data_IF_137505146603
#
_entry.id   IF_137505146603
#
_cell.length_a   1.000
_cell.length_b   1.000
_cell.length_c   1.000
_cell.angle_alpha   90.00
_cell.angle_beta   90.00
_cell.angle_gamma   90.00
#
_symmetry.space_group_name_H-M   'P 1'
#
loop_
_entity.id
_entity.type
_entity.pdbx_description
1 polymer ?
#
# COMPACT_ATOMS: atom_id res chain seq x y z
N UNK A 1 44.71 -27.55 27.40
CA UNK A 1 43.79 -26.89 26.61
C UNK A 1 44.38 -25.55 26.71
N UNK A 2 44.93 -24.59 25.90
CA UNK A 2 45.67 -23.58 25.31
C UNK A 2 44.33 -22.52 24.72
N UNK A 3 44.84 -21.50 25.37
CA UNK A 3 43.92 -20.43 24.94
C UNK A 3 43.62 -20.17 22.97
N UNK A 4 44.65 -20.72 22.55
CA UNK A 4 44.67 -21.07 20.76
C UNK A 4 43.44 -22.02 20.47
N UNK A 5 43.49 -22.94 21.74
CA UNK A 5 42.17 -23.80 20.73
C UNK A 5 40.83 -23.54 21.25
N UNK A 6 40.34 -22.75 22.19
CA UNK A 6 39.27 -21.79 22.74
C UNK A 6 39.36 -20.62 21.64
N UNK A 7 39.99 -19.90 21.01
CA UNK A 7 40.15 -19.04 19.95
C UNK A 7 39.62 -19.86 18.57
N UNK A 8 40.30 -21.06 18.36
CA UNK A 8 39.93 -21.81 17.41
C UNK A 8 38.25 -22.50 17.33
N UNK A 9 37.86 -22.16 18.75
CA UNK A 9 36.33 -22.93 19.25
C UNK A 9 35.81 -21.77 18.64
N UNK A 10 35.73 -20.94 19.06
CA UNK A 10 34.79 -19.48 18.59
C UNK A 10 34.87 -18.85 17.48
N UNK A 11 36.21 -19.23 16.57
CA UNK A 11 36.22 -18.73 15.28
C UNK A 11 35.34 -19.79 13.89
N UNK A 12 35.55 -21.18 14.71
CA UNK A 12 34.34 -22.00 14.04
C UNK A 12 33.02 -22.19 14.10
N UNK A 13 32.64 -21.61 15.46
CA UNK A 13 31.07 -20.73 15.43
C UNK A 13 31.11 -19.63 14.66
N UNK A 14 31.28 -19.75 13.47
CA UNK A 14 31.16 -18.46 12.72
C UNK A 14 29.87 -17.82 12.77
N UNK A 15 29.76 -16.65 13.43
CA UNK A 15 28.65 -15.94 13.90
C UNK A 15 27.69 -15.81 12.66
N UNK A 16 26.67 -17.12 13.19
CA UNK A 16 25.62 -16.67 11.97
C UNK A 16 25.36 -15.18 11.98
N UNK A 17 24.81 -14.86 10.68
CA UNK A 17 24.31 -13.10 11.01
C UNK A 17 23.15 -12.96 11.74
N UNK A 18 23.10 -12.45 12.21
CA UNK A 18 21.42 -11.92 12.98
C UNK A 18 21.04 -12.20 12.15
N UNK A 19 19.53 -13.24 12.14
CA UNK A 19 18.35 -12.20 10.71
C UNK A 19 18.55 -11.15 10.75
N UNK A 20 18.51 -10.84 9.73
CA UNK A 20 18.32 -9.31 9.37
C UNK A 20 16.86 -9.37 9.19
N UNK A 21 16.69 -8.05 10.31
CA UNK A 21 15.39 -7.43 11.08
C UNK A 21 14.19 -7.67 9.67
N UNK A 22 13.63 -9.25 10.08
CA UNK A 22 12.65 -9.35 9.01
C UNK A 22 11.78 -8.08 8.78
N UNK A 23 11.90 -7.41 7.39
CA UNK A 23 11.13 -6.34 7.37
C UNK A 23 10.08 -6.68 7.21
N UNK A 24 8.91 -5.61 7.42
CA UNK A 24 7.44 -5.93 7.99
C UNK A 24 6.72 -5.60 6.48
N UNK A 25 6.33 -7.00 6.08
CA UNK A 25 5.55 -6.72 4.68
C UNK A 25 4.06 -6.52 4.79
N UNK A 26 3.61 -5.91 6.04
CA UNK A 26 1.77 -5.78 6.26
C UNK A 26 1.23 -6.91 5.44
N UNK A 27 1.88 -8.15 5.55
CA UNK A 27 1.22 -9.22 4.87
C UNK A 27 0.75 -9.25 3.90
N UNK A 28 1.59 -8.15 2.52
CA UNK A 28 1.21 -8.26 1.44
C UNK A 28 2.40 -9.04 1.28
N UNK A 29 1.92 -9.05 -0.68
CA UNK A 29 3.39 -9.81 -1.59
C UNK A 29 4.47 -8.93 -0.70
N UNK A 30 5.77 -9.52 -0.75
CA UNK A 30 6.88 -8.82 -0.93
C UNK A 30 7.01 -7.50 -1.88
N UNK A 31 6.33 -7.60 -2.84
CA UNK A 31 6.74 -6.62 -4.08
C UNK A 31 6.13 -5.64 -3.62
N UNK A 32 4.92 -5.91 -3.48
CA UNK A 32 3.97 -4.62 -3.20
C UNK A 32 4.56 -4.27 -1.68
N UNK A 33 4.60 -4.64 -0.61
CA UNK A 33 4.99 -3.72 0.62
C UNK A 33 6.50 -3.46 0.15
N UNK A 34 6.77 -3.84 -1.03
CA UNK A 34 8.74 -2.82 -1.16
C UNK A 34 8.15 -1.65 -2.00
N UNK A 35 7.37 -1.55 -3.11
CA UNK A 35 6.67 -0.08 -3.53
C UNK A 35 6.14 0.19 -2.59
N UNK A 36 5.32 0.27 -1.13
CA UNK A 36 4.77 1.20 -0.82
C UNK A 36 5.89 1.84 0.36
N UNK A 37 6.99 1.06 0.79
CA UNK A 37 8.12 1.49 1.26
C UNK A 37 8.26 2.54 0.83
N UNK A 38 8.87 1.93 -0.55
CA UNK A 38 9.59 3.21 -1.73
C UNK A 38 8.53 4.31 -1.53
N UNK A 39 7.04 4.04 -1.68
CA UNK A 39 6.25 5.07 -2.40
C UNK A 39 6.48 6.27 -0.60
N UNK A 40 6.20 6.08 0.14
CA UNK A 40 6.61 6.78 1.53
C UNK A 40 7.92 7.52 1.84
N UNK A 41 8.85 7.36 0.94
CA UNK A 41 9.93 8.35 0.76
C UNK A 41 10.07 8.99 -0.34
N UNK A 42 8.74 8.92 -1.54
CA UNK A 42 9.10 9.62 -2.71
C UNK A 42 8.56 11.29 -2.43
N UNK A 43 9.22 12.05 -3.34
CA UNK A 43 8.87 13.15 -3.54
C UNK A 43 7.10 13.49 -4.06
N UNK A 44 6.60 14.66 -3.80
CA UNK A 44 5.48 14.55 -4.88
C UNK A 44 5.49 15.10 -5.83
N UNK A 45 4.71 14.28 -6.98
CA UNK A 45 5.21 14.21 -9.02
C UNK A 45 5.39 15.87 -9.18
N UNK A 46 6.40 16.19 -10.09
CA UNK A 46 6.65 17.79 -10.52
C UNK A 46 5.05 17.94 -11.30
N UNK A 47 4.67 17.24 -11.57
CA UNK A 47 3.45 17.45 -12.20
C UNK A 47 1.69 17.64 -11.08
N UNK A 48 1.80 17.25 -10.24
CA UNK A 48 0.79 17.92 -9.28
C UNK A 48 0.53 18.99 -8.68
N UNK A 49 -0.86 19.49 -9.46
CA UNK A 49 -1.23 20.65 -9.21
C UNK A 49 -1.67 20.95 -8.26
N UNK A 50 -1.39 19.70 -6.82
CA UNK A 50 -1.92 20.31 -5.66
C UNK A 50 -1.08 18.96 -4.64
N UNK A 51 0.27 19.60 -4.14
CA UNK A 51 1.36 18.86 -3.10
C UNK A 51 0.79 18.41 -2.25
N UNK A 52 -0.19 19.15 -1.70
CA UNK A 52 -0.64 18.87 0.01
C UNK A 52 -1.55 17.37 -0.20
N UNK A 53 -1.92 17.06 -1.28
CA UNK A 53 -3.04 15.91 -1.69
C UNK A 53 -1.93 15.06 -1.68
N UNK A 54 -1.14 15.41 -1.94
CA UNK A 54 0.31 13.58 -2.48
C UNK A 54 1.08 13.30 -0.92
N UNK A 55 0.78 14.23 0.04
CA UNK A 55 1.01 13.66 0.87
C UNK A 55 -0.42 13.07 2.06
N UNK A 56 -1.23 13.22 1.47
CA UNK A 56 -3.02 12.45 2.60
C UNK A 56 -2.89 11.59 1.41
N UNK A 57 -2.78 11.46 -0.07
CA UNK A 57 -2.26 10.34 -0.27
C UNK A 57 -1.49 8.93 0.02
N UNK A 58 -0.10 9.26 0.46
CA UNK A 58 0.77 8.84 0.86
C UNK A 58 0.49 8.21 2.30
N UNK A 59 -0.01 8.78 3.14
CA UNK A 59 -0.50 8.71 4.26
C UNK A 59 -1.99 7.94 4.57
N UNK A 60 -2.57 7.87 3.55
CA UNK A 60 -3.88 6.82 3.26
C UNK A 60 -3.59 5.83 2.61
N UNK A 61 -2.85 5.09 2.20
CA UNK A 61 -1.88 4.51 0.79
C UNK A 61 -0.87 3.31 2.30
N UNK A 62 -0.48 4.00 3.04
CA UNK A 62 0.20 3.78 4.27
C UNK A 62 -0.54 2.95 5.38
N UNK A 63 -1.80 3.56 5.69
CA UNK A 63 -2.88 3.46 6.53
C UNK A 63 -3.26 2.14 6.36
N UNK A 64 -3.39 1.74 5.05
CA UNK A 64 -4.62 0.50 4.30
C UNK A 64 -3.34 -0.23 4.17
N UNK A 65 -1.70 -0.33 4.01
CA UNK A 65 -1.20 -1.55 4.25
C UNK A 65 -1.16 -1.46 6.02
N UNK A 66 -0.65 -0.86 7.28
CA UNK A 66 -0.53 -1.08 8.69
C UNK A 66 -1.49 -1.22 9.30
N UNK A 67 -2.82 -1.12 9.23
CA UNK A 67 -4.00 -1.44 9.80
C UNK A 67 -4.72 -2.63 8.74
N UNK A 68 -3.64 -3.56 7.90
CA UNK A 68 -3.97 -4.73 7.08
C UNK A 68 -5.31 -4.22 6.66
N UNK A 69 -5.94 -3.22 6.22
CA UNK A 69 -6.97 -3.14 5.45
C UNK A 69 -6.23 -3.67 3.66
N UNK A 70 -5.80 -3.35 3.32
CA UNK A 70 -4.82 -3.88 1.85
C UNK A 70 -4.60 -5.09 2.02
N UNK A 71 -4.34 -5.85 2.86
CA UNK A 71 -4.36 -7.27 3.00
C UNK A 71 -5.35 -8.18 2.93
N UNK A 72 -5.96 -7.56 3.53
CA UNK A 72 -7.69 -8.21 3.72
C UNK A 72 -8.68 -7.85 2.46
N UNK A 73 -8.13 -6.80 1.61
CA UNK A 73 -9.18 -6.82 0.73
C UNK A 73 -8.33 -7.32 -0.48
N UNK A 74 -7.42 -7.70 -0.24
CA UNK A 74 -6.60 -8.38 -1.22
C UNK A 74 -6.94 -10.15 -0.75
N UNK A 75 -7.24 -10.67 0.25
CA UNK A 75 -8.46 -11.98 0.58
C UNK A 75 -9.29 -11.76 0.20
N UNK A 76 -9.95 -10.97 -0.41
CA UNK A 76 -11.45 -10.92 -0.42
C UNK A 76 -11.29 -10.29 -2.48
N UNK A 77 -10.19 -10.92 -2.87
CA UNK A 77 -10.76 -10.67 -4.58
C UNK A 77 -10.10 -9.18 -5.02
N UNK A 78 -10.02 -8.37 -4.33
CA UNK A 78 -9.11 -6.79 -4.97
C UNK A 78 -8.16 -7.19 -5.45
N UNK A 79 -7.49 -6.16 -6.16
CA UNK A 79 -6.71 -6.00 -7.03
C UNK A 79 -5.39 -4.74 -6.09
N UNK A 80 -4.61 -4.83 -6.95
CA UNK A 80 -3.18 -3.70 -6.18
C UNK A 80 -4.17 -2.37 -7.15
N UNK A 81 -4.03 -2.69 -8.07
CA UNK A 81 -4.78 -1.30 -9.14
C UNK A 81 -6.26 -1.13 -8.09
N UNK A 82 -6.94 -1.49 -7.52
CA UNK A 82 -8.45 -0.95 -6.78
C UNK A 82 -8.33 -0.58 -5.45
N UNK A 83 -6.48 -0.59 -5.25
CA UNK A 83 -6.18 -0.35 -3.87
C UNK A 83 -5.17 1.19 -4.14
N UNK A 84 -4.64 0.78 -5.14
CA UNK A 84 -3.47 2.12 -5.11
C UNK A 84 -3.38 2.69 -6.26
N UNK A 85 -4.02 2.37 -7.34
CA UNK A 85 -4.16 2.88 -8.77
C UNK A 85 -4.61 4.00 -9.04
N UNK A 86 -4.00 4.94 -9.71
CA UNK A 86 -4.93 6.19 -10.45
C UNK A 86 -4.58 5.99 -11.92
N UNK A 87 -5.63 6.91 -12.48
CA UNK A 87 -5.11 7.83 -14.06
C UNK A 87 -6.93 6.71 -14.99
N UNK A 88 -6.45 6.95 -16.02
CA UNK A 88 -7.29 6.32 -16.83
C UNK A 88 -7.51 4.70 -16.43
N UNK A 89 -8.86 4.43 -16.58
CA UNK A 89 -9.46 3.00 -16.29
C UNK A 89 -10.91 2.94 -16.31
N UNK A 90 -11.63 2.53 -17.20
CA UNK A 90 -13.34 2.84 -17.81
C UNK A 90 -13.63 4.05 -17.43
N UNK A 91 -13.23 5.38 -17.05
CA UNK A 91 -13.36 6.46 -16.95
C UNK A 91 -12.25 7.22 -16.77
N UNK A 92 -12.04 8.80 -16.97
CA UNK A 92 -10.99 9.50 -17.35
C UNK A 92 -10.24 9.74 -16.01
N UNK A 93 -11.18 9.30 -15.00
CA UNK A 93 -10.39 10.14 -13.86
C UNK A 93 -10.48 8.64 -12.53
N UNK A 94 -9.86 7.60 -13.00
CA UNK A 94 -10.04 6.48 -11.70
C UNK A 94 -9.13 6.94 -10.78
N UNK A 95 -9.39 6.06 -9.69
CA UNK A 95 -8.84 6.57 -8.30
C UNK A 95 -9.06 5.06 -7.59
N UNK A 96 -8.13 4.73 -6.64
CA UNK A 96 -7.87 3.59 -5.98
C UNK A 96 -8.68 4.01 -4.38
N UNK A 97 -8.35 3.15 -4.11
CA UNK A 97 -9.01 3.41 -2.40
C UNK A 97 -8.33 4.19 -2.10
N UNK A 98 -7.00 4.21 -2.21
CA UNK A 98 -5.96 5.35 -0.90
C UNK A 98 -6.39 6.44 -1.71
N UNK A 99 -6.31 7.28 -2.94
CA UNK A 99 -6.65 8.08 -3.12
C UNK A 99 -8.00 9.01 -2.97
N UNK A 100 -8.98 7.88 -3.05
CA UNK A 100 -10.35 8.61 -2.47
C UNK A 100 -10.38 8.29 -1.18
N UNK A 101 -9.68 7.66 -0.41
CA UNK A 101 -10.53 8.28 1.03
C UNK A 101 -10.25 9.21 1.40
N UNK A 102 -8.99 10.38 1.23
CA UNK A 102 -9.19 11.34 1.35
C UNK A 102 -8.82 11.75 2.79
N UNK A 103 -8.50 11.11 3.88
CA UNK A 103 -8.29 10.89 5.11
C UNK A 103 -9.63 10.46 5.87
N UNK A 104 -10.23 10.11 5.45
CA UNK A 104 -11.62 9.09 5.65
C UNK A 104 -11.16 7.96 6.30
N UNK A 105 -11.67 7.16 7.21
CA UNK A 105 -11.28 5.71 7.82
C UNK A 105 -12.14 5.05 7.58
N UNK A 106 -11.86 3.84 7.01
CA UNK A 106 -12.21 2.46 6.29
C UNK A 106 -13.13 1.59 7.79
N UNK A 107 -14.36 1.88 7.82
CA UNK A 107 -15.51 0.68 8.82
C UNK A 107 -15.81 0.03 8.50
N UNK A 108 -15.49 -0.70 6.97
CA UNK A 108 -15.92 -2.07 6.24
C UNK A 108 -16.17 -2.10 5.35
N UNK A 109 -14.98 -3.44 5.32
CA UNK A 109 -15.04 -3.91 3.52
C UNK A 109 -15.53 -5.42 3.23
N UNK A 110 -15.71 -5.37 2.33
CA UNK A 110 -16.22 -6.68 1.50
C UNK A 110 -15.75 -6.81 -0.09
N UNK A 111 -15.96 -7.88 -0.62
CA UNK A 111 -15.48 -8.52 -1.54
C UNK A 111 -15.84 -7.57 -3.04
N UNK A 112 -16.72 -6.23 -3.00
CA UNK A 112 -17.67 -5.36 -3.70
C UNK A 112 -17.10 -3.77 -3.59
N UNK A 113 -16.97 -3.47 -2.27
CA UNK A 113 -16.59 -2.27 -1.47
C UNK A 113 -16.53 -2.06 -0.54
N UNK A 114 -15.82 -0.92 -0.14
CA UNK A 114 -14.74 -0.08 0.99
C UNK A 114 -16.32 0.36 1.26
N UNK A 115 -16.84 0.73 3.02
CA UNK A 115 -17.33 2.10 3.53
C UNK A 115 -16.34 2.78 4.35
N UNK A 116 -16.17 3.97 4.37
CA UNK A 116 -15.21 4.75 5.03
C UNK A 116 -16.20 6.10 5.80
N UNK A 117 -15.89 6.28 7.27
CA UNK A 117 -16.52 7.38 7.48
C UNK A 117 -15.43 8.70 7.94
N UNK A 118 -16.35 10.01 7.85
CA UNK A 118 -15.64 11.19 8.10
C UNK A 118 -15.03 10.76 9.53
N UNK A 119 -13.75 12.13 10.01
CA UNK A 119 -13.68 12.31 11.00
C UNK A 119 -14.46 12.22 12.28
N UNK A 120 -15.52 12.50 11.99
CA UNK A 120 -16.80 12.45 13.48
C UNK A 120 -17.45 11.50 13.44
N UNK A 121 -17.60 10.20 12.10
CA UNK A 121 -18.51 9.63 11.92
C UNK A 121 -19.33 9.56 11.71
N UNK A 122 -19.85 10.97 11.28
CA UNK A 122 -21.63 11.48 11.05
C UNK A 122 -21.81 10.72 9.59
N UNK A 123 -21.04 11.21 8.69
CA UNK A 123 -21.10 10.68 6.85
C UNK A 123 -20.33 9.79 6.83
N UNK A 124 -20.88 8.97 6.32
CA UNK A 124 -20.24 7.27 5.48
C UNK A 124 -20.47 7.44 3.73
N UNK A 125 -19.29 7.29 2.93
CA UNK A 125 -19.21 7.13 1.73
C UNK A 125 -18.82 5.96 1.61
N UNK A 126 -19.04 5.05 0.00
CA UNK A 126 -19.00 4.13 -0.09
C UNK A 126 -17.89 4.07 -1.31
N UNK A 127 -17.30 3.14 -1.50
CA UNK A 127 -16.45 2.96 -2.99
C UNK A 127 -16.55 1.94 -3.33
N UNK A 128 -16.70 1.40 -4.51
CA UNK A 128 -17.21 -0.53 -4.88
C UNK A 128 -15.84 -0.10 -5.55
N UNK A 129 -14.91 -1.60 -5.61
CA UNK A 129 -14.06 -2.36 -6.32
C UNK A 129 -14.25 -1.86 -7.49
N UNK A 130 -12.74 -1.48 -7.89
CA UNK A 130 -12.33 -1.17 -9.36
C UNK A 130 -12.91 0.15 -9.79
N UNK A 131 -13.27 1.38 -8.96
CA UNK A 131 -13.81 2.08 -9.06
C UNK A 131 -15.57 2.92 -9.35
N UNK A 132 -15.29 3.83 -10.08
CA UNK A 132 -16.83 4.26 -10.13
C UNK A 132 -16.86 3.56 -11.77
N UNK A 133 -18.25 3.07 -12.10
CA UNK A 133 -18.27 2.37 -13.24
C UNK A 133 -17.57 1.32 -13.84
N UNK A 134 -16.98 0.75 -13.08
CA UNK A 134 -15.85 -0.95 -13.36
C UNK A 134 -16.32 -1.48 -14.35
N UNK A 135 -15.79 -2.16 -14.98
CA UNK A 135 -16.32 -2.94 -16.42
C UNK A 135 -16.89 -2.57 -17.51
N UNK A 136 -16.32 -1.44 -17.63
CA UNK A 136 -17.03 -1.11 -19.11
C UNK A 136 -16.32 -0.49 -20.28
N UNK A 137 -14.92 -0.83 -20.41
CA UNK A 137 -13.29 -0.59 -20.81
C UNK A 137 -12.69 -1.45 -20.21
N UNK A 138 -12.19 -2.84 -20.13
CA UNK A 138 -11.62 -3.35 -19.08
C UNK A 138 -10.19 -3.60 -19.73
N UNK A 139 -9.71 -2.49 -20.83
CA UNK A 139 -8.26 -3.00 -21.49
C UNK A 139 -7.20 -2.15 -20.50
N UNK A 140 -7.79 -1.01 -20.18
CA UNK A 140 -6.68 0.04 -19.45
C UNK A 140 -6.45 -0.52 -18.26
N UNK A 141 -5.52 -0.25 -17.78
CA UNK A 141 -4.90 -0.63 -16.81
C UNK A 141 -4.11 0.32 -16.12
N UNK A 142 -4.34 0.60 -14.45
CA UNK A 142 -4.35 1.46 -13.74
C UNK A 142 -2.54 2.19 -13.67
N UNK A 143 -2.33 3.47 -13.40
CA UNK A 143 -0.86 3.40 -13.10
C UNK A 143 -0.65 3.67 -11.84
N UNK A 144 0.04 2.81 -10.82
CA UNK A 144 0.35 2.61 -9.79
C UNK A 144 0.72 3.99 -8.89
N UNK A 145 0.48 3.97 -7.66
CA UNK A 145 0.87 5.77 -7.10
C UNK A 145 2.55 5.57 -7.55
N UNK A 146 3.56 4.86 -7.04
CA UNK A 146 4.80 4.36 -7.12
C UNK A 146 5.37 4.49 -8.35
N UNK A 147 4.68 4.43 -9.54
CA UNK A 147 5.35 4.69 -10.89
C UNK A 147 4.27 6.07 -10.91
N UNK A 148 3.65 6.96 -10.88
CA UNK A 148 3.05 8.01 -10.56
C UNK A 148 4.52 9.41 -10.24
N UNK A 149 4.87 8.85 -9.14
CA UNK A 149 5.61 9.71 -8.75
C UNK A 149 7.04 9.42 -9.13
N UNK A 150 7.46 9.19 -10.30
CA UNK A 150 8.65 9.26 -11.09
C UNK A 150 9.04 10.50 -11.95
#
# INVERSE_FOLDING_TARGET
>A
MGWRDVAASVMAEGAQPAPAPAVENFGLPDDLASELRRLETMPPPRKLECAANWRGVVIDAMTLARDRWAAKAMALGWTAGDLFGIGPRDDWDFQGLAVWLDGRRIVLLDDKRAIAADASGESRSSFDRGGMRHGTLPTIEPVMLWDFGR
#
